data_IF_617435021557
#
_entry.id   IF_617435021557
#
_cell.length_a   1.000
_cell.length_b   1.000
_cell.length_c   1.000
_cell.angle_alpha   90.00
_cell.angle_beta   90.00
_cell.angle_gamma   90.00
#
_symmetry.space_group_name_H-M   'P 1'
#
loop_
_entity.id
_entity.type
_entity.pdbx_description
1 polymer ?
#
# COMPACT_ATOMS: atom_id res chain seq x y z
N UNK A 1 -3.46 35.72 32.22
CA UNK A 1 -3.17 35.55 33.88
C UNK A 1 -2.76 37.02 34.05
N UNK A 2 -3.66 38.12 34.68
CA UNK A 2 -3.50 39.20 35.02
C UNK A 2 -2.88 38.96 36.40
N UNK A 3 -1.05 39.76 36.22
CA UNK A 3 -0.34 39.56 37.74
C UNK A 3 -1.11 40.43 38.72
N UNK A 4 -1.69 39.87 39.67
CA UNK A 4 -2.47 40.45 40.94
C UNK A 4 -1.06 41.44 41.44
N UNK A 5 -1.92 42.70 41.51
CA UNK A 5 -1.13 43.90 41.74
C UNK A 5 -0.71 43.42 43.79
N UNK A 6 0.59 43.68 43.91
CA UNK A 6 1.44 43.25 44.92
C UNK A 6 0.54 44.42 45.99
N UNK A 7 0.00 43.86 46.85
CA UNK A 7 -0.65 45.30 47.76
C UNK A 7 0.58 46.37 48.72
N UNK A 8 0.16 47.13 48.05
CA UNK A 8 1.25 48.29 48.58
C UNK A 8 0.86 48.35 49.91
N UNK A 9 1.77 49.51 50.82
CA UNK A 9 1.65 49.81 52.29
C UNK A 9 0.68 50.10 52.38
N UNK A 10 -0.26 51.02 51.98
CA UNK A 10 -1.16 51.82 51.82
C UNK A 10 -2.90 51.14 52.08
N UNK A 11 -2.37 49.72 51.38
CA UNK A 11 -3.43 48.87 51.76
C UNK A 11 -4.09 48.42 53.11
N UNK A 12 -3.44 48.75 53.67
CA UNK A 12 -3.75 48.12 55.49
C UNK A 12 -4.64 48.71 55.81
N UNK A 13 -5.70 47.71 56.53
CA UNK A 13 -6.79 48.41 57.19
C UNK A 13 -6.54 49.63 57.92
N UNK A 14 -7.42 50.61 57.53
CA UNK A 14 -7.91 51.82 58.37
C UNK A 14 -7.62 51.86 59.94
N UNK A 15 -8.08 50.80 60.11
CA UNK A 15 -7.02 50.34 61.89
C UNK A 15 -6.20 50.23 62.11
N UNK A 16 -5.16 50.17 60.71
CA UNK A 16 -3.74 49.44 61.48
C UNK A 16 -3.09 50.95 61.20
N UNK A 17 -3.62 52.04 60.44
CA UNK A 17 -2.95 53.11 60.41
C UNK A 17 -3.16 54.08 61.42
N UNK A 18 -4.38 53.64 61.66
CA UNK A 18 -4.89 54.23 63.60
C UNK A 18 -4.04 53.73 64.67
N UNK A 19 -3.82 52.62 64.76
CA UNK A 19 -3.00 52.16 65.66
C UNK A 19 -1.17 52.38 65.19
N UNK A 20 -0.86 52.39 64.35
CA UNK A 20 0.53 52.62 63.89
C UNK A 20 0.94 54.45 64.57
N UNK A 21 0.12 55.17 64.07
CA UNK A 21 0.24 56.41 64.55
C UNK A 21 -0.01 56.85 66.31
N UNK A 22 -0.85 55.66 66.92
CA UNK A 22 -1.08 56.14 68.35
C UNK A 22 0.93 55.27 68.95
N UNK A 23 0.89 54.66 68.58
CA UNK A 23 2.22 54.13 68.47
C UNK A 23 3.69 54.80 68.82
N UNK A 24 3.54 55.50 67.73
CA UNK A 24 4.37 56.74 67.13
C UNK A 24 4.39 57.59 68.06
N UNK A 25 2.65 58.59 68.05
CA UNK A 25 2.78 59.16 69.60
C UNK A 25 2.95 58.70 70.92
N UNK A 26 3.13 57.95 71.08
CA UNK A 26 3.31 57.34 72.79
C UNK A 26 4.95 56.61 72.94
N UNK A 27 5.57 56.72 71.26
CA UNK A 27 6.94 56.59 71.75
C UNK A 27 8.07 57.55 71.82
N UNK A 28 7.29 58.74 71.00
CA UNK A 28 7.72 60.22 71.08
C UNK A 28 7.81 60.17 72.33
N UNK A 29 6.32 60.50 73.56
CA UNK A 29 6.13 60.81 74.59
C UNK A 29 7.68 59.90 75.72
N UNK A 30 7.51 58.39 75.35
CA UNK A 30 7.77 57.69 76.41
C UNK A 30 9.52 57.66 75.99
N UNK A 31 10.17 58.52 74.82
CA UNK A 31 11.69 58.35 74.09
C UNK A 31 12.21 60.07 75.25
N UNK A 32 11.08 60.66 74.72
CA UNK A 32 11.62 62.39 75.70
C UNK A 32 11.13 62.17 77.22
N UNK A 33 10.57 61.23 77.69
CA UNK A 33 10.15 60.70 79.77
C UNK A 33 11.99 59.76 79.70
N UNK A 34 12.27 58.58 78.77
CA UNK A 34 13.40 58.14 78.74
C UNK A 34 14.76 59.24 78.63
N UNK A 35 14.98 59.98 78.02
CA UNK A 35 16.10 60.97 78.08
C UNK A 35 15.97 62.21 78.89
N UNK A 36 14.96 62.18 79.54
CA UNK A 36 14.93 62.90 80.76
C UNK A 36 14.71 62.62 82.28
N UNK A 37 14.99 61.15 82.23
CA UNK A 37 15.48 60.14 83.29
C UNK A 37 16.39 61.01 84.29
N UNK A 38 15.93 60.84 86.31
CA UNK A 38 16.37 61.43 87.19
C UNK A 38 16.99 60.08 87.87
N UNK A 39 18.18 59.77 88.83
CA UNK A 39 18.59 58.78 89.20
C UNK A 39 18.23 58.47 90.08
N UNK A 40 17.98 56.72 89.61
CA UNK A 40 16.75 56.29 90.69
C UNK A 40 15.48 55.96 90.57
N UNK A 41 14.64 56.79 89.30
CA UNK A 41 13.73 55.84 88.50
C UNK A 41 14.19 54.82 87.61
N UNK A 42 13.04 53.40 87.95
CA UNK A 42 13.12 52.82 87.35
C UNK A 42 12.29 52.88 86.07
N UNK A 43 12.35 52.19 85.05
CA UNK A 43 12.15 51.80 83.72
C UNK A 43 10.45 51.94 83.88
N UNK A 44 10.14 50.97 84.67
CA UNK A 44 8.32 50.92 85.05
C UNK A 44 8.05 51.91 85.12
N UNK A 45 8.47 53.03 85.95
CA UNK A 45 8.16 54.40 86.61
C UNK A 45 8.12 55.09 84.94
N UNK A 46 8.99 55.11 84.56
CA UNK A 46 9.14 55.83 83.09
C UNK A 46 7.83 56.04 82.16
N UNK A 47 7.42 54.26 82.19
CA UNK A 47 6.25 53.64 81.53
C UNK A 47 5.32 54.27 81.82
N UNK A 48 4.93 54.41 83.12
CA UNK A 48 3.45 54.52 83.84
C UNK A 48 3.51 55.86 83.52
N UNK A 49 4.60 57.15 83.72
CA UNK A 49 4.80 58.65 83.66
C UNK A 49 4.10 58.87 82.01
N UNK A 50 4.72 57.78 81.22
CA UNK A 50 4.38 58.29 79.60
C UNK A 50 3.34 57.97 79.61
N UNK A 51 2.55 56.85 80.59
CA UNK A 51 1.05 56.68 79.54
C UNK A 51 0.20 57.36 80.45
N UNK A 52 0.87 57.90 81.87
CA UNK A 52 -0.38 59.61 82.09
C UNK A 52 -0.36 60.65 81.23
N UNK A 53 1.06 60.74 81.10
CA UNK A 53 1.35 62.25 79.86
C UNK A 53 -0.09 61.76 78.32
N UNK A 54 0.57 60.44 78.30
CA UNK A 54 -0.48 60.28 77.13
C UNK A 54 -2.27 60.11 77.13
N UNK A 55 -2.52 59.91 78.46
CA UNK A 55 -3.72 60.18 78.82
C UNK A 55 -4.25 61.55 78.98
N UNK A 56 -3.42 62.32 79.60
CA UNK A 56 -3.37 63.74 79.45
C UNK A 56 -3.69 64.39 78.47
N UNK A 57 -2.34 64.34 77.40
CA UNK A 57 -2.44 64.89 76.09
C UNK A 57 -3.97 64.43 74.91
N UNK A 58 -3.96 63.67 75.18
CA UNK A 58 -5.35 62.31 74.05
C UNK A 58 -6.13 62.35 74.85
N UNK A 59 -6.50 62.36 76.11
CA UNK A 59 -7.62 62.04 76.39
C UNK A 59 -8.25 60.41 76.54
N UNK A 60 -7.44 59.53 76.40
CA UNK A 60 -7.87 58.47 76.08
C UNK A 60 -6.71 57.02 77.03
N UNK A 61 -6.81 56.32 77.65
CA UNK A 61 -5.66 55.34 78.21
C UNK A 61 -4.69 55.03 76.93
N UNK A 62 -3.60 54.90 77.35
CA UNK A 62 -2.86 53.66 76.00
C UNK A 62 -2.42 52.07 76.56
N UNK A 63 -3.65 51.61 75.64
CA UNK A 63 -3.52 50.16 76.08
C UNK A 63 -2.94 49.47 74.86
N UNK A 64 -1.77 49.45 75.29
CA UNK A 64 -0.99 48.82 73.56
C UNK A 64 -0.38 47.42 74.13
N UNK A 65 -0.18 47.17 75.06
CA UNK A 65 0.80 45.71 74.80
C UNK A 65 -0.37 44.07 75.11
N UNK A 66 -1.41 44.51 75.31
CA UNK A 66 -2.36 43.08 75.34
C UNK A 66 -3.58 43.04 73.82
N UNK A 67 -3.05 43.99 73.23
CA UNK A 67 -4.48 43.97 72.28
C UNK A 67 -3.08 44.10 71.13
N UNK A 68 -1.94 44.40 70.39
CA UNK A 68 -0.93 44.78 69.78
C UNK A 68 -0.37 42.84 69.74
N UNK A 69 -0.60 42.42 70.62
CA UNK A 69 0.61 41.25 70.65
C UNK A 69 -0.13 40.50 69.62
N UNK A 70 -2.09 40.26 70.29
CA UNK A 70 -2.87 39.62 69.53
C UNK A 70 -3.19 40.22 68.14
N UNK A 71 -2.91 41.21 68.01
CA UNK A 71 -3.60 41.84 66.40
C UNK A 71 -2.05 40.89 65.48
N UNK A 72 -0.74 41.41 66.22
CA UNK A 72 -0.15 40.57 65.19
C UNK A 72 0.31 39.04 64.92
N UNK A 73 -0.10 38.14 66.16
CA UNK A 73 -0.65 37.23 66.41
C UNK A 73 -2.07 36.40 65.36
N UNK A 74 -2.77 37.43 65.11
CA UNK A 74 -4.03 37.51 64.25
C UNK A 74 -3.33 37.50 62.38
N UNK A 75 -2.41 38.31 62.39
CA UNK A 75 -2.21 38.71 61.19
C UNK A 75 -0.79 37.23 60.94
N UNK A 76 -0.22 37.20 61.49
CA UNK A 76 0.78 36.00 61.62
C UNK A 76 -0.32 34.53 61.21
N UNK A 77 -1.53 34.49 61.39
CA UNK A 77 -2.42 33.18 61.62
C UNK A 77 -2.93 33.45 60.04
N UNK A 78 -3.56 34.70 59.94
CA UNK A 78 -4.00 35.00 58.31
C UNK A 78 -2.86 34.75 56.97
N UNK A 79 -1.58 35.31 57.37
CA UNK A 79 -0.57 35.34 56.29
C UNK A 79 -0.16 33.65 56.21
N UNK A 80 -0.25 32.78 57.01
CA UNK A 80 -0.28 31.77 57.04
C UNK A 80 -1.56 30.84 56.43
N UNK A 81 -2.67 31.16 56.63
CA UNK A 81 -3.96 30.72 55.85
C UNK A 81 -3.52 30.89 54.26
N UNK A 82 -3.65 32.31 53.77
CA UNK A 82 -3.60 32.96 52.31
C UNK A 82 -2.28 32.41 51.74
N UNK A 83 -1.07 31.81 52.84
CA UNK A 83 0.02 30.91 51.89
C UNK A 83 -0.47 29.34 51.88
N UNK A 84 -1.52 28.79 52.60
CA UNK A 84 -1.70 27.64 52.59
C UNK A 84 -3.17 27.68 51.75
N UNK A 85 -3.96 28.45 51.40
CA UNK A 85 -4.92 28.66 50.36
C UNK A 85 -4.78 28.50 49.20
N UNK A 86 -3.40 29.29 48.76
CA UNK A 86 -2.41 29.67 47.77
C UNK A 86 -1.83 28.48 47.66
N UNK A 87 -0.85 27.55 48.04
CA UNK A 87 -0.53 26.02 48.24
C UNK A 87 -1.66 25.16 47.20
N UNK A 88 -2.85 25.13 48.36
CA UNK A 88 -3.69 23.96 47.81
C UNK A 88 -4.47 24.02 46.53
N UNK A 89 -4.36 25.72 46.14
CA UNK A 89 -4.40 26.37 44.92
C UNK A 89 -3.99 25.59 44.17
N UNK A 90 -2.72 26.12 43.76
CA UNK A 90 -1.57 25.48 43.00
C UNK A 90 -1.80 23.85 42.57
N UNK A 91 -2.09 23.41 44.17
CA UNK A 91 -1.84 21.84 44.24
C UNK A 91 -3.13 20.74 43.57
N UNK A 92 -4.22 21.83 43.28
CA UNK A 92 -5.38 21.25 42.64
C UNK A 92 -5.57 21.64 41.44
N UNK A 93 -4.92 22.55 41.16
CA UNK A 93 -4.69 23.19 39.39
C UNK A 93 -3.79 22.23 38.52
N UNK A 94 -2.96 21.96 39.31
CA UNK A 94 -1.55 21.49 38.95
C UNK A 94 -2.11 19.42 38.86
N UNK A 95 -2.84 19.28 39.69
CA UNK A 95 -3.49 18.04 39.74
C UNK A 95 -4.48 17.90 38.06
N UNK A 96 -5.24 18.59 38.24
CA UNK A 96 -6.47 18.97 36.84
C UNK A 96 -5.34 19.62 35.66
N UNK A 97 -4.73 19.93 35.41
CA UNK A 97 -3.66 19.88 34.02
C UNK A 97 -3.00 18.67 34.31
N UNK A 98 -2.58 18.58 35.18
CA UNK A 98 -1.49 16.73 35.09
C UNK A 98 -3.09 15.98 34.38
N UNK A 99 -4.23 15.67 34.69
CA UNK A 99 -5.28 15.04 34.36
C UNK A 99 -5.31 15.17 32.86
N UNK A 100 -5.87 16.78 32.47
CA UNK A 100 -6.22 16.99 30.91
C UNK A 100 -5.16 16.59 29.86
N UNK A 101 -3.75 16.77 30.52
CA UNK A 101 -2.61 16.40 29.83
C UNK A 101 -2.49 14.95 29.57
N UNK A 102 -2.71 14.80 30.71
CA UNK A 102 -2.81 12.89 30.52
C UNK A 102 -3.68 12.11 29.45
N UNK A 103 -5.08 12.77 29.64
CA UNK A 103 -5.73 12.44 28.91
C UNK A 103 -5.78 12.55 27.44
N UNK A 104 -5.41 13.99 27.01
CA UNK A 104 -4.81 14.13 25.86
C UNK A 104 -4.07 13.29 25.05
N UNK A 105 -2.68 13.23 25.47
CA UNK A 105 -2.14 12.45 25.02
C UNK A 105 -2.35 10.92 24.64
N UNK A 106 -3.01 10.37 25.90
CA UNK A 106 -3.83 9.33 25.58
C UNK A 106 -4.50 9.15 24.46
N UNK A 107 -5.47 10.13 24.06
CA UNK A 107 -6.53 9.66 22.89
C UNK A 107 -5.95 10.54 21.94
N UNK A 108 -4.93 10.80 22.00
CA UNK A 108 -3.87 11.07 20.82
C UNK A 108 -3.58 10.20 19.84
N UNK A 109 -2.50 9.31 20.87
CA UNK A 109 -2.02 8.29 20.70
C UNK A 109 -3.19 6.93 20.55
N UNK A 110 -4.15 6.43 21.07
CA UNK A 110 -5.17 6.14 20.91
C UNK A 110 -5.67 6.31 19.37
N UNK A 111 -5.61 7.08 19.22
CA UNK A 111 -5.96 8.28 17.18
C UNK A 111 -5.09 7.75 16.42
N UNK A 112 -3.89 7.64 16.93
CA UNK A 112 -2.82 7.22 16.16
C UNK A 112 -2.64 5.57 15.96
N UNK A 113 -2.48 5.02 16.79
CA UNK A 113 -2.51 3.44 17.38
C UNK A 113 -4.13 3.17 16.03
N UNK A 114 -5.33 3.66 16.02
CA UNK A 114 -6.52 3.09 15.70
C UNK A 114 -6.16 3.31 13.54
N UNK A 115 -5.65 4.78 13.65
CA UNK A 115 -5.37 4.93 12.15
C UNK A 115 -4.93 3.67 11.80
N UNK A 116 -3.60 3.37 12.10
CA UNK A 116 -2.44 2.47 11.80
C UNK A 116 -2.79 1.19 11.90
N UNK A 117 -4.09 0.93 12.36
CA UNK A 117 -4.86 -0.67 12.64
C UNK A 117 -5.49 -0.85 11.64
N UNK A 118 -6.29 0.32 11.24
CA UNK A 118 -7.44 0.51 10.11
C UNK A 118 -6.51 0.49 8.56
N UNK A 119 -4.78 0.85 8.36
CA UNK A 119 -4.42 1.35 7.30
C UNK A 119 -3.76 -0.79 7.03
N UNK A 120 -3.40 -1.44 8.29
CA UNK A 120 -2.96 -2.36 8.34
C UNK A 120 -3.87 -3.28 7.80
N UNK A 121 -5.15 -3.47 8.41
CA UNK A 121 -6.50 -4.42 8.29
C UNK A 121 -6.47 -4.23 6.57
N UNK A 122 -6.62 -2.87 6.34
CA UNK A 122 -6.98 -2.89 4.76
C UNK A 122 -5.89 -3.56 3.33
N UNK A 123 -4.78 -3.50 4.20
CA UNK A 123 -3.91 -3.85 3.09
C UNK A 123 -3.85 -5.72 3.18
N UNK A 124 -4.13 -6.02 4.77
CA UNK A 124 -4.00 -7.50 4.71
C UNK A 124 -5.78 -7.85 3.94
N UNK A 125 -6.59 -7.26 3.72
CA UNK A 125 -7.75 -7.42 3.25
C UNK A 125 -7.74 -7.34 1.49
N UNK A 126 -6.88 -6.42 1.15
CA UNK A 126 -6.07 -6.49 -0.19
C UNK A 126 -5.40 -8.00 -0.87
N UNK A 127 -4.47 -8.07 0.22
CA UNK A 127 -3.47 -9.14 0.09
C UNK A 127 -4.45 -10.64 0.18
N UNK A 128 -5.34 -10.68 0.61
CA UNK A 128 -5.82 -11.44 0.87
C UNK A 128 -6.80 -11.97 -0.78
N UNK A 129 -7.54 -10.92 -1.02
CA UNK A 129 -8.18 -10.80 -2.27
C UNK A 129 -6.81 -11.12 -3.15
N UNK A 130 -6.35 -10.60 -3.31
CA UNK A 130 -4.86 -10.94 -4.31
C UNK A 130 -4.04 -12.41 -4.53
N UNK A 131 -3.69 -12.64 -3.13
CA UNK A 131 -3.69 -14.41 -3.34
C UNK A 131 -5.09 -15.36 -3.37
N UNK A 132 -6.07 -15.06 -2.90
CA UNK A 132 -7.59 -15.87 -3.43
C UNK A 132 -7.42 -15.97 -4.94
N UNK A 133 -7.44 -14.59 -5.51
CA UNK A 133 -7.56 -14.53 -7.33
C UNK A 133 -6.05 -15.14 -7.56
N UNK A 134 -4.92 -15.20 -7.64
CA UNK A 134 -3.79 -15.70 -7.95
C UNK A 134 -4.01 -17.49 -7.73
N UNK A 135 -4.88 -17.84 -6.45
CA UNK A 135 -4.89 -19.05 -6.24
C UNK A 135 -5.86 -20.04 -7.42
N UNK A 136 -7.23 -19.07 -7.42
CA UNK A 136 -7.77 -19.41 -8.59
C UNK A 136 -7.47 -19.46 -10.37
N UNK A 137 -6.85 -18.54 -10.40
CA UNK A 137 -6.08 -18.17 -11.54
C UNK A 137 -5.20 -19.24 -11.93
N UNK A 138 -4.37 -20.01 -10.79
CA UNK A 138 -3.31 -21.12 -10.87
C UNK A 138 -3.86 -22.59 -11.09
N UNK A 139 -5.05 -22.39 -10.49
CA UNK A 139 -5.90 -23.90 -10.38
C UNK A 139 -6.62 -23.58 -11.53
N UNK A 140 -6.96 -22.83 -12.66
CA UNK A 140 -7.30 -22.59 -13.79
C UNK A 140 -6.61 -22.90 -14.74
N UNK A 141 -5.55 -22.12 -14.59
CA UNK A 141 -4.06 -22.53 -15.77
C UNK A 141 -4.20 -24.03 -15.67
N UNK A 142 -4.10 -24.85 -14.34
CA UNK A 142 -3.64 -26.42 -14.27
C UNK A 142 -4.74 -26.82 -15.21
N UNK A 143 -5.63 -26.70 -14.79
CA UNK A 143 -7.23 -27.40 -15.71
C UNK A 143 -7.03 -27.52 -17.41
N UNK A 144 -6.61 -25.94 -17.42
CA UNK A 144 -6.22 -25.53 -19.20
C UNK A 144 -4.80 -26.51 -19.96
N UNK A 145 -3.91 -26.45 -19.11
CA UNK A 145 -2.66 -27.32 -19.04
C UNK A 145 -3.00 -28.77 -19.43
N UNK A 146 -4.09 -29.78 -18.04
CA UNK A 146 -4.71 -30.59 -17.94
C UNK A 146 -5.18 -31.07 -19.68
N UNK A 147 -6.19 -30.02 -20.61
CA UNK A 147 -6.25 -30.03 -21.28
C UNK A 147 -5.77 -30.13 -22.93
N UNK A 148 -4.67 -28.87 -22.47
CA UNK A 148 -4.02 -29.20 -23.74
C UNK A 148 -2.87 -30.55 -23.70
N UNK A 149 -2.47 -30.81 -22.71
CA UNK A 149 -2.03 -32.02 -22.62
C UNK A 149 -2.36 -33.26 -23.21
N UNK A 150 -3.83 -33.67 -22.87
CA UNK A 150 -4.96 -34.07 -23.17
C UNK A 150 -5.10 -34.45 -24.98
N UNK A 151 -5.43 -33.26 -25.58
CA UNK A 151 -5.53 -32.89 -26.89
C UNK A 151 -3.75 -33.18 -27.42
N UNK A 152 -2.72 -32.71 -26.83
CA UNK A 152 -1.84 -32.71 -27.49
C UNK A 152 -1.50 -34.43 -27.99
N UNK A 153 -1.76 -35.03 -26.80
CA UNK A 153 -1.37 -36.73 -27.06
C UNK A 153 -2.63 -37.57 -27.67
N UNK A 154 -3.75 -36.85 -27.81
CA UNK A 154 -4.68 -37.35 -28.61
C UNK A 154 -3.94 -37.06 -30.36
N UNK A 155 -3.60 -35.95 -29.99
CA UNK A 155 -3.12 -35.74 -32.04
C UNK A 155 -1.93 -36.44 -32.27
N UNK A 156 -1.07 -36.89 -31.11
CA UNK A 156 0.20 -37.48 -30.90
C UNK A 156 -0.24 -38.77 -31.38
N UNK A 157 -1.09 -39.53 -30.50
CA UNK A 157 -1.55 -40.64 -30.60
C UNK A 157 -2.28 -41.01 -32.61
N UNK A 158 -3.11 -39.85 -33.00
CA UNK A 158 -3.31 -39.69 -34.25
C UNK A 158 -3.01 -40.19 -34.83
N UNK A 159 -1.78 -39.12 -35.07
CA UNK A 159 -0.15 -39.02 -36.05
C UNK A 159 0.60 -40.33 -36.09
N UNK A 160 0.66 -41.07 -34.83
CA UNK A 160 1.41 -42.32 -34.94
C UNK A 160 0.35 -43.42 -35.56
N UNK A 161 -0.73 -43.34 -35.49
CA UNK A 161 -1.85 -44.42 -36.06
C UNK A 161 -2.01 -43.76 -37.87
N UNK A 162 -1.52 -42.75 -38.28
CA UNK A 162 -1.16 -42.07 -39.75
C UNK A 162 0.22 -43.11 -40.09
N UNK A 163 0.74 -42.68 -39.29
CA UNK A 163 2.09 -43.21 -40.24
C UNK A 163 2.42 -44.88 -40.25
N UNK A 164 1.15 -45.29 -39.83
CA UNK A 164 0.65 -46.85 -39.85
C UNK A 164 0.59 -47.24 -41.09
N UNK A 165 -0.63 -46.19 -41.75
CA UNK A 165 -1.57 -46.03 -42.67
C UNK A 165 -0.60 -46.30 -43.77
N UNK A 166 0.85 -45.75 -43.93
CA UNK A 166 1.85 -45.98 -44.86
C UNK A 166 2.71 -47.29 -45.41
N UNK A 167 2.29 -47.67 -44.64
CA UNK A 167 2.94 -49.32 -44.84
C UNK A 167 1.80 -50.23 -45.47
N UNK A 168 0.86 -49.91 -45.27
CA UNK A 168 -0.23 -50.59 -46.62
C UNK A 168 -0.03 -49.90 -47.56
N UNK A 169 0.50 -50.53 -48.98
CA UNK A 169 1.20 -49.42 -50.33
C UNK A 169 -0.62 -49.62 -50.86
N UNK A 170 -1.47 -50.45 -50.71
CA UNK A 170 -2.40 -50.65 -51.57
C UNK A 170 -3.69 -49.63 -51.12
N UNK A 171 -3.66 -49.15 -49.73
CA UNK A 171 -4.50 -48.26 -49.16
C UNK A 171 -3.80 -46.76 -49.10
N UNK A 172 -2.86 -46.85 -48.85
CA UNK A 172 -2.12 -45.78 -48.94
C UNK A 172 -1.95 -45.30 -50.91
N UNK A 173 -2.07 -46.37 -51.48
CA UNK A 173 -2.02 -45.39 -53.11
C UNK A 173 -3.14 -44.89 -53.23
N UNK A 174 -4.74 -45.67 -52.85
CA UNK A 174 -5.89 -45.10 -52.68
C UNK A 174 -6.30 -43.82 -52.09
N UNK A 175 -5.32 -43.75 -51.00
CA UNK A 175 -5.82 -42.32 -50.27
C UNK A 175 -4.53 -41.15 -51.12
N UNK A 176 -3.64 -41.44 -52.15
CA UNK A 176 -3.03 -40.57 -52.75
C UNK A 176 -3.54 -40.39 -53.65
N UNK A 177 -3.89 -41.37 -54.64
CA UNK A 177 -5.10 -40.78 -55.22
C UNK A 177 -5.94 -39.64 -55.08
N UNK A 178 -6.67 -40.22 -54.37
CA UNK A 178 -8.00 -39.52 -53.50
C UNK A 178 -7.39 -37.66 -53.26
N UNK A 179 -6.50 -37.78 -52.72
CA UNK A 179 -5.68 -36.46 -52.14
C UNK A 179 -5.18 -35.49 -53.71
N UNK A 180 -4.48 -36.05 -54.26
CA UNK A 180 -4.67 -35.60 -55.99
C UNK A 180 -5.88 -34.99 -56.38
N UNK A 181 -6.87 -36.09 -56.79
CA UNK A 181 -7.66 -35.15 -56.93
C UNK A 181 -8.33 -34.29 -56.36
N UNK A 182 -8.82 -34.62 -55.03
CA UNK A 182 -8.88 -32.96 -53.94
C UNK A 182 -7.97 -32.13 -54.02
N UNK A 183 -6.90 -32.22 -54.82
CA UNK A 183 -5.82 -31.10 -54.66
C UNK A 183 -6.51 -30.13 -56.08
N UNK A 184 -6.52 -31.08 -56.84
CA UNK A 184 -7.03 -30.41 -58.35
C UNK A 184 -8.39 -30.08 -58.76
N UNK A 185 -9.13 -30.67 -58.15
CA UNK A 185 -10.92 -29.52 -57.57
C UNK A 185 -10.90 -28.65 -56.99
N UNK A 186 -9.88 -28.61 -56.08
CA UNK A 186 -9.78 -27.47 -55.03
C UNK A 186 -9.12 -26.24 -56.37
N UNK A 187 -7.83 -26.15 -56.85
CA UNK A 187 -7.33 -25.47 -57.82
C UNK A 187 -7.75 -25.32 -59.21
N UNK A 188 -8.65 -26.24 -59.72
CA UNK A 188 -9.33 -26.08 -61.33
C UNK A 188 -7.90 -25.09 -62.11
N UNK A 189 -6.91 -25.34 -62.14
CA UNK A 189 -6.22 -25.03 -62.99
C UNK A 189 -5.78 -26.19 -64.05
N UNK A 190 -5.43 -25.57 -65.56
CA UNK A 190 -5.20 -26.56 -66.62
C UNK A 190 -3.85 -27.59 -66.27
N UNK A 191 -2.98 -26.84 -65.83
CA UNK A 191 -1.70 -27.25 -65.34
C UNK A 191 -1.47 -27.22 -64.25
N UNK A 192 -0.53 -28.21 -63.47
CA UNK A 192 -0.65 -28.48 -62.09
C UNK A 192 1.06 -28.81 -62.00
N UNK A 193 2.04 -28.51 -61.29
CA UNK A 193 3.06 -29.11 -60.64
C UNK A 193 2.74 -29.69 -59.30
N UNK A 194 3.43 -31.11 -59.07
CA UNK A 194 2.84 -31.86 -58.17
C UNK A 194 4.23 -31.71 -57.61
N UNK A 195 4.49 -31.95 -56.49
CA UNK A 195 5.36 -31.90 -55.24
C UNK A 195 4.81 -33.19 -54.03
N UNK A 196 6.08 -34.27 -54.45
CA UNK A 196 6.16 -35.12 -53.62
C UNK A 196 7.40 -35.53 -52.72
N UNK A 197 6.81 -36.75 -51.42
CA UNK A 197 8.50 -37.11 -51.14
C UNK A 197 8.95 -38.35 -51.94
N UNK A 198 10.89 -38.25 -51.98
CA UNK A 198 11.34 -39.27 -52.93
C UNK A 198 10.46 -40.52 -52.54
N UNK A 199 10.54 -41.57 -51.35
CA UNK A 199 9.67 -42.47 -51.49
C UNK A 199 8.55 -42.70 -51.99
N UNK A 200 7.66 -41.91 -51.91
CA UNK A 200 6.30 -42.07 -52.73
C UNK A 200 6.38 -41.79 -53.95
N UNK A 201 7.28 -41.44 -54.87
CA UNK A 201 7.58 -41.55 -56.26
C UNK A 201 7.39 -42.26 -57.41
N UNK A 202 6.98 -43.28 -57.07
CA UNK A 202 7.03 -44.61 -57.62
C UNK A 202 5.30 -44.81 -57.61
N UNK A 203 4.58 -44.70 -56.25
CA UNK A 203 3.39 -44.85 -55.96
C UNK A 203 2.54 -43.63 -56.73
N UNK A 204 3.11 -42.21 -56.74
CA UNK A 204 2.34 -41.56 -57.25
C UNK A 204 2.20 -41.50 -58.76
N UNK A 205 3.99 -42.08 -58.91
CA UNK A 205 3.40 -42.03 -60.97
C UNK A 205 2.52 -42.67 -61.31
N UNK A 206 1.99 -43.97 -60.79
CA UNK A 206 1.20 -45.44 -60.63
C UNK A 206 -0.18 -44.43 -60.50
N UNK A 207 -0.28 -43.54 -59.62
CA UNK A 207 -2.03 -42.95 -59.09
C UNK A 207 -2.23 -42.02 -59.97
N UNK A 208 -1.59 -41.00 -61.30
CA UNK A 208 -1.62 -40.21 -62.10
C UNK A 208 -2.84 -40.14 -62.93
N UNK A 209 -2.82 -41.60 -63.95
CA UNK A 209 -3.53 -41.54 -64.37
C UNK A 209 -5.16 -41.81 -64.42
N UNK A 210 -4.77 -42.98 -63.07
CA UNK A 210 -6.29 -42.73 -62.40
C UNK A 210 -6.72 -41.83 -61.99
N UNK A 211 -6.13 -40.62 -61.02
CA UNK A 211 -6.13 -39.34 -60.56
C UNK A 211 -6.88 -38.57 -61.44
N UNK A 212 -6.25 -38.31 -62.96
CA UNK A 212 -6.86 -37.60 -63.92
C UNK A 212 -8.37 -37.71 -64.27
N UNK A 213 -8.34 -39.21 -64.47
CA UNK A 213 -9.74 -39.81 -65.39
C UNK A 213 -10.77 -39.20 -64.07
N UNK A 214 -10.79 -39.68 -62.81
CA UNK A 214 -11.29 -39.41 -61.84
C UNK A 214 -11.64 -37.77 -61.85
N UNK A 215 -10.65 -36.86 -62.04
CA UNK A 215 -10.87 -35.60 -61.92
C UNK A 215 -11.83 -35.27 -63.10
N UNK A 216 -11.58 -35.43 -64.05
CA UNK A 216 -12.46 -35.55 -65.54
C UNK A 216 -13.55 -35.50 -65.50
N UNK A 217 -13.65 -36.92 -64.93
CA UNK A 217 -15.22 -37.28 -64.56
C UNK A 217 -15.93 -36.39 -63.28
N UNK A 218 -15.43 -36.26 -62.22
CA UNK A 218 -16.26 -35.24 -61.49
C UNK A 218 -16.30 -33.45 -61.88
N UNK A 219 -15.06 -33.16 -62.69
CA UNK A 219 -15.27 -31.72 -63.09
C UNK A 219 -16.20 -31.87 -64.36
N UNK A 220 -16.03 -32.56 -65.01
CA UNK A 220 -17.01 -32.35 -66.75
C UNK A 220 -15.81 -31.36 -67.32
N UNK A 221 -14.81 -31.76 -67.13
CA UNK A 221 -13.52 -31.06 -68.01
C UNK A 221 -12.25 -31.97 -68.73
N UNK A 222 -11.66 -31.19 -69.59
CA UNK A 222 -10.33 -32.08 -69.72
C UNK A 222 -9.81 -32.14 -68.69
N UNK A 223 -9.10 -33.32 -68.84
CA UNK A 223 -7.69 -33.52 -68.14
C UNK A 223 -6.50 -33.00 -67.67
N UNK A 224 -6.11 -32.03 -66.96
CA UNK A 224 -5.09 -30.96 -66.56
C UNK A 224 -3.88 -32.04 -66.90
N UNK A 225 -3.01 -30.86 -67.29
CA UNK A 225 -1.66 -31.12 -67.00
C UNK A 225 -1.02 -31.82 -65.93
N UNK A 226 -0.33 -33.02 -65.79
CA UNK A 226 0.29 -32.92 -64.05
C UNK A 226 1.87 -33.39 -64.44
N UNK A 227 2.37 -32.06 -63.96
CA UNK A 227 3.88 -32.69 -64.26
C UNK A 227 4.78 -32.72 -62.60
N UNK A 228 5.52 -34.16 -62.70
CA UNK A 228 6.09 -34.14 -61.09
C UNK A 228 7.77 -33.56 -61.23
N UNK A 229 7.57 -32.65 -60.48
CA UNK A 229 8.38 -31.88 -59.45
C UNK A 229 9.97 -33.06 -58.73
N UNK A 230 11.03 -33.08 -59.85
CA UNK A 230 11.65 -34.33 -59.94
C UNK A 230 13.07 -33.20 -58.82
N UNK A 231 13.16 -32.52 -58.91
CA UNK A 231 14.08 -31.25 -58.78
C UNK A 231 13.92 -30.88 -57.30
N UNK A 232 13.26 -30.42 -56.78
CA UNK A 232 12.56 -30.14 -55.32
C UNK A 232 11.70 -31.46 -54.66
N UNK A 233 11.94 -31.69 -53.74
CA UNK A 233 11.03 -33.08 -52.99
C UNK A 233 10.77 -32.40 -51.87
N UNK A 234 9.46 -33.27 -51.14
CA UNK A 234 9.58 -32.96 -50.09
C UNK A 234 10.31 -33.39 -48.82
N UNK A 235 10.10 -32.65 -47.73
CA UNK A 235 11.61 -33.44 -46.47
C UNK A 235 11.06 -35.26 -46.43
N UNK A 236 12.01 -35.90 -45.90
CA UNK A 236 11.11 -37.84 -45.75
C UNK A 236 10.51 -37.81 -44.43
N UNK A 237 10.19 -38.83 -44.29
CA UNK A 237 8.90 -38.91 -43.20
C UNK A 237 9.77 -38.56 -42.10
N UNK A 238 8.89 -38.16 -41.23
CA UNK A 238 9.41 -38.53 -39.48
C UNK A 238 9.87 -39.24 -38.93
N UNK A 239 11.20 -39.47 -38.55
CA UNK A 239 11.72 -41.19 -38.05
C UNK A 239 11.54 -41.06 -36.34
N UNK A 240 11.27 -42.04 -36.03
CA UNK A 240 11.50 -42.21 -34.01
C UNK A 240 12.07 -41.18 -33.70
N UNK A 241 13.34 -41.26 -34.15
CA UNK A 241 14.80 -40.70 -33.46
C UNK A 241 14.83 -39.18 -33.75
N UNK A 242 13.80 -38.58 -34.55
CA UNK A 242 13.73 -36.79 -34.66
C UNK A 242 12.22 -36.92 -34.91
N UNK A 243 11.76 -36.47 -34.34
CA UNK A 243 10.16 -36.43 -33.99
C UNK A 243 10.09 -35.01 -34.20
N UNK A 244 10.54 -34.23 -34.00
CA UNK A 244 10.48 -32.46 -34.83
C UNK A 244 11.11 -32.19 -35.64
N UNK A 245 11.47 -33.33 -36.50
CA UNK A 245 12.06 -33.14 -38.21
C UNK A 245 11.20 -32.33 -38.34
N UNK A 246 11.98 -31.07 -39.24
CA UNK A 246 10.44 -30.00 -39.95
C UNK A 246 9.99 -30.85 -40.81
N UNK A 247 9.07 -31.50 -40.83
CA UNK A 247 7.73 -32.25 -41.84
C UNK A 247 7.53 -31.29 -43.00
N UNK A 248 7.09 -29.92 -42.58
CA UNK A 248 6.46 -28.92 -43.39
C UNK A 248 6.81 -27.71 -43.67
N UNK A 249 8.77 -27.88 -43.53
CA UNK A 249 8.74 -26.43 -43.81
C UNK A 249 9.65 -26.46 -45.38
N UNK A 250 8.67 -25.26 -46.22
CA UNK A 250 9.22 -24.76 -47.52
C UNK A 250 10.33 -23.92 -46.88
N UNK A 251 11.59 -24.32 -47.10
CA UNK A 251 12.55 -23.31 -46.82
C UNK A 251 12.43 -22.31 -48.08
N UNK A 252 12.49 -20.43 -47.27
CA UNK A 252 12.69 -19.74 -47.85
C UNK A 252 13.58 -19.23 -48.81
N UNK A 253 14.55 -19.99 -48.62
CA UNK A 253 15.11 -20.19 -50.24
C UNK A 253 14.72 -20.27 -51.52
N UNK A 254 13.87 -20.96 -51.92
CA UNK A 254 13.21 -21.29 -52.90
C UNK A 254 11.82 -19.95 -53.89
N UNK A 255 11.32 -18.91 -52.76
CA UNK A 255 11.00 -18.62 -53.13
C UNK A 255 11.56 -16.95 -53.92
N UNK A 256 13.11 -17.00 -53.70
CA UNK A 256 13.64 -15.95 -54.29
C UNK A 256 14.45 -16.19 -55.89
N UNK A 257 14.77 -17.72 -55.76
CA UNK A 257 14.88 -18.33 -57.61
C UNK A 257 14.36 -18.23 -58.34
N UNK A 258 12.49 -18.45 -58.38
CA UNK A 258 11.90 -18.06 -59.01
C UNK A 258 11.32 -16.90 -59.53
N UNK A 259 11.91 -15.29 -59.07
CA UNK A 259 11.96 -14.33 -59.15
C UNK A 259 12.50 -13.92 -60.34
N UNK A 260 13.94 -14.94 -60.76
CA UNK A 260 15.29 -14.41 -61.47
C UNK A 260 14.61 -14.93 -62.82
N UNK A 261 14.04 -15.96 -63.12
CA UNK A 261 13.36 -16.63 -64.14
C UNK A 261 12.29 -15.91 -65.00
N UNK A 262 11.85 -14.78 -64.72
CA UNK A 262 10.66 -14.49 -65.67
C UNK A 262 9.40 -14.79 -65.49
N UNK A 263 8.91 -16.20 -64.73
CA UNK A 263 7.77 -16.77 -64.43
C UNK A 263 7.01 -16.04 -62.81
N UNK A 264 6.12 -15.51 -63.46
CA UNK A 264 5.22 -14.59 -62.35
C UNK A 264 4.63 -15.70 -61.50
N UNK A 265 5.11 -16.58 -60.76
CA UNK A 265 4.16 -16.94 -59.65
C UNK A 265 3.58 -16.23 -58.35
N UNK A 266 2.31 -15.81 -58.78
CA UNK A 266 1.15 -14.78 -57.58
C UNK A 266 1.82 -16.00 -56.45
N UNK A 267 1.96 -14.98 -55.53
CA UNK A 267 1.41 -15.05 -54.24
C UNK A 267 0.19 -15.65 -53.38
N UNK A 268 0.20 -16.67 -54.11
CA UNK A 268 -1.01 -17.51 -53.11
C UNK A 268 -0.59 -18.79 -52.39
N UNK A 269 0.51 -18.88 -51.47
CA UNK A 269 1.19 -19.49 -50.05
C UNK A 269 0.80 -19.40 -48.96
N UNK A 270 0.39 -18.11 -48.79
CA UNK A 270 0.09 -17.21 -47.47
C UNK A 270 -1.04 -18.03 -46.62
N UNK A 271 -1.84 -18.78 -47.13
CA UNK A 271 -3.10 -19.31 -46.76
C UNK A 271 -3.63 -20.44 -45.95
N UNK A 272 -2.05 -21.64 -46.04
CA UNK A 272 -1.68 -22.83 -45.31
C UNK A 272 -1.53 -22.45 -44.22
N UNK A 273 -1.02 -21.36 -43.19
CA UNK A 273 -0.72 -21.75 -41.85
C UNK A 273 -1.17 -21.36 -41.27
N UNK A 274 -2.73 -21.61 -41.09
CA UNK A 274 -4.32 -21.29 -40.41
C UNK A 274 -4.97 -21.99 -40.09
N UNK A 275 -4.98 -23.58 -40.15
CA UNK A 275 -5.73 -24.67 -39.94
C UNK A 275 -4.92 -25.40 -39.45
N UNK A 276 -4.79 -26.07 -38.13
CA UNK A 276 -3.90 -26.98 -37.47
C UNK A 276 -2.71 -26.65 -37.06
#
# INVERSE_FOLDING_TARGET
MGRGEYRTNDMLSSKWRDMNLKVRKFNGIYSQKWQTRRSGQSDAMIELEAEDQYREEFNAPFSLQRNVSKQIQQMVAFIRQEAEEKANEISVSAEEEFNIQKMQIVEIDKKKVRQEFDRKTKQVDVKKKIEYSMQLNASRIKVLQAQDDLVTGMKESASNELLNVSHNKKTYKKLIQNLIVQSLLRLREPSVLLRCREVDLSIVESALEESKKEYASKAKVQPPRIDIDKTVFLPPPPTNADPHRPSWYLHPAILNQNKRNGLVWMNKYRLLGRIW
#
